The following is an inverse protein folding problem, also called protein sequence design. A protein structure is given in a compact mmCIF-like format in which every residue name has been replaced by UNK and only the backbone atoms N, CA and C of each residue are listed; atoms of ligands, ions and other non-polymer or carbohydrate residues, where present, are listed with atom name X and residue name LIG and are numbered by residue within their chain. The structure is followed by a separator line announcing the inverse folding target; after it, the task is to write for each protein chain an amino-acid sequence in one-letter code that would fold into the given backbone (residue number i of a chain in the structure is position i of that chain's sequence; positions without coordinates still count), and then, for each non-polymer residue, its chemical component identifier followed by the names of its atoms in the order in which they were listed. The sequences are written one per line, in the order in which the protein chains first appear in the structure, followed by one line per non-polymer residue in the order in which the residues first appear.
data_IF_149774055869
#
_entry.id   IF_149774055869
#
_cell.length_a   1.000
_cell.length_b   1.000
_cell.length_c   1.000
_cell.angle_alpha   90.00
_cell.angle_beta   90.00
_cell.angle_gamma   90.00
#
_symmetry.space_group_name_H-M   'P 1'
#
loop_
_entity.id
_entity.type
_entity.pdbx_description
1 polymer ?
#
# COMPACT_ATOMS: atom_id res chain seq x y z
N UNK A 1 -3.60 13.66 5.88
CA UNK A 1 -4.25 12.38 5.25
C UNK A 1 -4.69 11.12 5.95
N UNK A 2 -5.29 11.68 7.46
CA UNK A 2 -6.30 11.08 7.90
C UNK A 2 -6.62 9.57 7.47
N UNK A 3 -6.14 8.40 7.80
CA UNK A 3 -5.17 7.91 9.20
C UNK A 3 -4.30 7.92 9.10
N UNK A 4 -3.42 8.06 8.02
CA UNK A 4 -2.14 7.93 7.53
C UNK A 4 -1.01 8.91 7.78
N UNK A 5 -1.76 10.06 8.69
CA UNK A 5 -0.80 10.90 9.51
C UNK A 5 -0.82 10.51 10.97
N UNK A 6 -1.14 9.13 11.34
CA UNK A 6 -0.72 8.54 12.60
C UNK A 6 0.72 8.03 12.58
N UNK A 7 1.24 8.01 13.10
CA UNK A 7 2.92 7.23 13.48
C UNK A 7 2.69 5.98 12.45
N UNK A 8 3.52 5.84 11.62
CA UNK A 8 3.58 4.21 10.91
C UNK A 8 4.98 3.65 11.73
N UNK A 9 5.15 2.59 12.11
CA UNK A 9 6.05 1.64 12.01
C UNK A 9 6.95 1.06 10.67
N UNK A 10 7.98 0.97 9.91
CA UNK A 10 8.15 0.15 9.35
C UNK A 10 7.18 -1.24 8.49
N UNK A 11 7.23 -1.98 9.71
CA UNK A 11 5.98 -3.13 9.75
C UNK A 11 4.67 -2.33 10.10
N UNK A 12 4.13 -1.77 10.15
CA UNK A 12 2.32 -1.44 10.18
C UNK A 12 2.09 0.22 9.41
N UNK A 13 0.84 0.11 9.26
CA UNK A 13 0.40 1.03 8.84
C UNK A 13 -1.27 0.79 9.12
N UNK A 14 -1.78 2.59 8.70
CA UNK A 14 -3.14 2.68 9.06
C UNK A 14 -3.61 2.80 7.37
N UNK A 15 -5.27 2.44 7.57
CA UNK A 15 -6.03 2.84 6.00
C UNK A 15 -7.31 2.93 6.28
N UNK A 16 -8.11 3.78 5.63
CA UNK A 16 -9.87 3.71 5.23
C UNK A 16 -10.26 2.46 4.95
N UNK A 17 -10.95 2.00 5.52
CA UNK A 17 -11.78 0.82 4.79
C UNK A 17 -13.25 0.21 5.07
N UNK A 18 -13.75 -0.29 4.78
CA UNK A 18 -15.30 -0.61 4.77
C UNK A 18 -15.41 -1.32 6.33
N UNK A 19 -16.91 -1.69 6.36
CA UNK A 19 -16.66 -2.53 7.63
C UNK A 19 -16.16 -3.94 7.87
N UNK A 20 -16.08 -4.73 7.22
CA UNK A 20 -15.34 -6.19 7.02
C UNK A 20 -14.36 -6.30 5.51
N UNK A 21 -13.88 -7.42 5.29
CA UNK A 21 -13.11 -7.61 4.41
C UNK A 21 -14.13 -8.39 3.68
N UNK A 22 -14.07 -8.05 2.08
CA UNK A 22 -14.74 -8.29 1.47
C UNK A 22 -16.35 -8.19 0.85
N UNK A 23 -16.50 -7.02 2.62
CA UNK A 23 -17.95 -6.42 2.34
C UNK A 23 -17.96 -5.16 2.09
N UNK A 24 -18.70 -4.52 1.08
CA UNK A 24 -18.96 -3.33 0.42
C UNK A 24 -20.28 -2.84 1.15
N UNK A 25 -21.18 -3.39 2.07
CA UNK A 25 -22.18 -2.49 2.35
C UNK A 25 -21.99 -1.35 3.07
N UNK A 26 -21.12 -0.87 3.62
CA UNK A 26 -20.47 0.15 4.37
C UNK A 26 -19.58 0.91 3.42
N UNK A 27 -19.79 2.41 3.48
CA UNK A 27 -18.61 3.10 2.61
C UNK A 27 -17.67 2.94 3.61
N UNK A 28 -16.42 3.47 2.78
CA UNK A 28 -14.67 2.89 3.49
C UNK A 28 -14.38 4.23 4.55
N UNK A 29 -14.85 4.09 5.65
CA UNK A 29 -14.80 5.33 6.71
C UNK A 29 -14.09 4.87 7.85
N UNK A 30 -14.02 3.52 7.86
CA UNK A 30 -13.44 2.83 9.36
C UNK A 30 -12.10 3.02 9.15
N UNK A 31 -11.66 2.81 10.11
CA UNK A 31 -10.05 2.63 10.50
C UNK A 31 -9.77 1.63 10.78
N UNK A 32 -8.29 0.81 9.76
CA UNK A 32 -8.23 -0.21 9.53
C UNK A 32 -6.56 -0.07 10.01
N UNK A 33 -6.12 -1.60 11.04
CA UNK A 33 -4.60 -1.49 11.73
C UNK A 33 -4.46 -2.30 10.84
N UNK A 34 -3.18 -2.43 10.11
CA UNK A 34 -2.11 -3.86 9.46
C UNK A 34 -1.15 -3.90 10.39
N UNK A 35 -0.48 -4.48 10.56
CA UNK A 35 0.98 -4.98 11.12
C UNK A 35 1.02 -6.06 10.69
N UNK A 36 2.38 -6.58 11.11
CA UNK A 36 3.04 -7.88 11.07
C UNK A 36 3.52 -8.46 12.49
N UNK A 37 2.78 -9.79 12.54
CA UNK A 37 3.24 -10.81 13.87
C UNK A 37 3.62 -12.25 13.33
N UNK A 38 4.77 -12.60 14.09
CA UNK A 38 5.65 -13.43 13.82
C UNK A 38 5.67 -13.91 12.15
N UNK A 39 5.16 -14.95 11.56
CA UNK A 39 5.17 -14.83 9.65
C UNK A 39 4.13 -14.45 9.09
N UNK A 40 2.73 -13.96 9.91
CA UNK A 40 1.98 -13.43 9.31
C UNK A 40 1.34 -11.76 9.27
N UNK A 41 0.66 -11.44 8.17
CA UNK A 41 0.05 -10.11 7.90
C UNK A 41 -0.95 -10.03 8.52
N UNK A 42 -1.41 -9.09 9.65
CA UNK A 42 -2.74 -8.85 10.35
C UNK A 42 -3.34 -7.53 10.06
N UNK A 43 -5.15 -7.76 9.34
CA UNK A 43 -5.51 -6.25 9.23
C UNK A 43 -6.72 -6.55 10.43
N UNK A 44 -6.99 -5.29 10.91
CA UNK A 44 -7.50 -5.39 12.07
C UNK A 44 -8.78 -4.15 12.32
N UNK A 45 -10.03 -3.76 11.76
CA UNK A 45 -10.74 -2.79 11.87
C UNK A 45 -10.90 -2.40 13.32
N UNK A 46 -11.11 -1.38 14.14
CA UNK A 46 -10.94 -0.43 15.36
C UNK A 46 -12.50 -1.23 15.50
N UNK A 47 -12.19 -2.32 17.07
CA UNK A 47 -13.16 -2.82 17.35
C UNK A 47 -13.78 -4.28 16.82
N UNK A 48 -12.96 -4.52 15.90
CA UNK A 48 -13.12 -6.34 16.07
C UNK A 48 -11.97 -7.35 15.57
N UNK A 49 -11.80 -8.34 15.72
CA UNK A 49 -11.10 -9.32 15.65
C UNK A 49 -9.91 -8.96 14.49
N UNK A 50 -8.56 -9.19 14.92
CA UNK A 50 -7.88 -9.13 13.96
C UNK A 50 -8.03 -10.30 13.03
N UNK A 51 -7.98 -10.24 11.52
CA UNK A 51 -7.70 -10.97 10.61
C UNK A 51 -5.89 -11.95 10.09
N UNK A 52 -5.64 -12.53 9.85
CA UNK A 52 -4.63 -13.15 9.12
C UNK A 52 -4.80 -13.39 7.82
N UNK A 53 -4.01 -12.66 7.13
CA UNK A 53 -4.44 -11.86 5.70
C UNK A 53 -3.52 -12.46 4.56
N UNK A 54 -2.12 -12.85 4.92
CA UNK A 54 -1.14 -13.12 4.28
C UNK A 54 0.05 -13.80 5.42
N UNK A 55 0.29 -15.04 5.09
CA UNK A 55 1.78 -15.96 5.49
C UNK A 55 3.02 -16.01 4.57
N UNK A 56 4.13 -15.86 5.51
CA UNK A 56 5.14 -15.64 4.58
C UNK A 56 6.54 -16.37 5.46
N UNK A 57 6.75 -16.31 4.85
CA UNK A 57 8.35 -17.34 5.54
C UNK A 57 9.62 -16.85 5.77
N UNK A 58 9.77 -15.43 5.79
CA UNK A 58 11.05 -14.51 6.62
C UNK A 58 11.09 -13.95 6.67
N UNK A 59 11.84 -13.06 6.97
CA UNK A 59 11.75 -11.57 8.27
C UNK A 59 11.45 -10.56 7.02
N UNK A 60 10.05 -10.29 7.62
CA UNK A 60 9.47 -8.63 7.02
C UNK A 60 10.00 -7.72 7.64
N UNK A 61 10.49 -6.31 6.59
CA UNK A 61 10.88 -5.02 7.32
C UNK A 61 10.34 -4.00 7.06
N UNK A 62 9.34 -3.79 6.03
CA UNK A 62 8.64 -3.43 5.68
C UNK A 62 7.33 -3.23 5.33
N UNK A 63 5.98 -2.83 5.46
CA UNK A 63 4.81 -3.21 4.80
C UNK A 63 3.50 -2.03 4.71
N UNK A 64 2.97 -2.25 3.91
CA UNK A 64 2.35 -1.34 3.67
C UNK A 64 0.53 -1.83 2.92
N UNK A 65 -0.31 -1.50 3.10
CA UNK A 65 -1.68 -2.27 2.39
C UNK A 65 -2.70 -1.06 2.06
N UNK A 66 -3.22 -1.36 1.21
CA UNK A 66 -4.81 -0.94 1.01
C UNK A 66 -6.15 -1.46 0.61
N UNK A 67 -6.79 -1.46 0.34
CA UNK A 67 -8.05 -2.04 0.12
C UNK A 67 -8.31 -1.20 -1.27
N UNK A 68 -9.62 -2.73 -2.20
CA UNK A 68 -9.73 -2.24 -3.58
C UNK A 68 -11.47 -2.06 -2.81
N UNK A 69 -12.38 -1.51 -4.16
CA UNK A 69 -13.44 -0.99 -4.05
C UNK A 69 -14.58 -2.09 -3.50
N UNK A 70 -13.66 -3.33 -3.57
CA UNK A 70 -14.65 -4.53 -3.00
C UNK A 70 -13.83 -5.65 -1.77
N UNK A 71 -13.33 -3.99 -0.80
CA UNK A 71 -12.86 -4.37 0.36
C UNK A 71 -11.66 -5.49 0.18
N UNK A 72 -11.24 -5.99 -0.57
CA UNK A 72 -9.81 -7.10 -1.17
C UNK A 72 -8.80 -6.42 -0.81
N UNK A 73 -7.87 -6.39 0.34
CA UNK A 73 -6.74 -6.17 0.90
C UNK A 73 -6.14 -6.23 0.08
N UNK A 74 -4.99 -4.89 -0.69
CA UNK A 74 -3.88 -5.36 -1.26
C UNK A 74 -2.39 -4.93 -0.51
N UNK A 75 -1.68 -5.82 -0.61
CA UNK A 75 -0.38 -5.92 0.58
C UNK A 75 0.76 -5.84 0.21
N UNK A 76 1.72 -4.83 -0.05
CA UNK A 76 2.99 -4.55 -0.14
C UNK A 76 3.94 -4.73 1.08
N UNK A 77 5.18 -5.89 1.10
CA UNK A 77 5.89 -5.46 1.96
C UNK A 77 7.07 -5.75 1.14
N UNK A 78 8.43 -6.06 2.39
CA UNK A 78 9.87 -6.54 2.18
C UNK A 78 9.95 -7.62 2.87
N UNK A 79 10.65 -8.96 2.48
CA UNK A 79 10.54 -9.87 2.62
C UNK A 79 12.04 -10.39 2.47
N UNK A 80 13.16 -10.61 2.94
CA UNK A 80 14.21 -10.95 2.68
C UNK A 80 15.16 -10.24 1.87
N UNK A 81 14.93 -8.18 1.62
CA UNK A 81 15.45 -7.42 1.09
C UNK A 81 14.44 -7.41 -0.28
N UNK A 82 13.43 -8.30 -0.71
CA UNK A 82 12.77 -8.11 -1.96
C UNK A 82 11.16 -7.90 -1.48
N UNK A 83 11.17 -6.46 -2.28
CA UNK A 83 9.80 -6.10 -2.70
C UNK A 83 8.39 -7.22 -2.90
N UNK A 84 7.37 -7.20 -2.57
CA UNK A 84 6.42 -7.99 -2.71
C UNK A 84 5.26 -7.55 -2.48
N UNK A 85 4.39 -7.37 -4.04
CA UNK A 85 2.82 -7.26 -3.82
C UNK A 85 1.96 -8.39 -4.09
N UNK A 86 1.01 -8.71 -2.80
CA UNK A 86 0.05 -9.18 -2.87
C UNK A 86 -1.31 -8.60 -3.13
N UNK A 87 -1.98 -8.95 -4.42
CA UNK A 87 -2.88 -8.39 -4.89
C UNK A 87 -3.81 -8.98 -5.88
N UNK A 88 -5.21 -8.85 -5.90
CA UNK A 88 -6.15 -9.19 -6.05
C UNK A 88 -6.22 -8.75 -7.86
N UNK A 89 -5.93 -9.96 -9.21
CA UNK A 89 -5.95 -9.97 -10.07
C UNK A 89 -7.52 -10.48 -10.57
N UNK A 90 -7.77 -9.75 -11.40
CA UNK A 90 -9.08 -10.06 -11.66
C UNK A 90 -9.42 -10.97 -13.42
N UNK A 91 -8.53 -10.82 -14.09
CA UNK A 91 -8.29 -11.99 -15.13
C UNK A 91 -7.97 -13.66 -14.58
N UNK A 92 -7.74 -13.50 -13.46
CA UNK A 92 -7.25 -15.15 -13.35
C UNK A 92 -8.16 -15.39 -11.67
N UNK A 93 -8.85 -14.13 -11.43
CA UNK A 93 -10.21 -14.31 -10.10
C UNK A 93 -9.27 -14.83 -9.05
N UNK A 94 -8.31 -14.75 -8.64
CA UNK A 94 -7.46 -14.99 -7.42
C UNK A 94 -6.42 -13.82 -7.02
N UNK A 95 -6.05 -13.83 -5.61
CA UNK A 95 -4.82 -13.02 -5.54
C UNK A 95 -3.55 -14.01 -5.81
N UNK A 96 -2.98 -12.82 -6.43
CA UNK A 96 -1.52 -13.00 -7.04
C UNK A 96 -0.58 -12.31 -6.05
N UNK A 97 0.91 -12.86 -5.90
CA UNK A 97 1.93 -12.50 -6.00
C UNK A 97 3.17 -11.82 -6.74
N UNK A 98 3.44 -11.00 -6.89
CA UNK A 98 4.08 -10.12 -7.94
C UNK A 98 5.63 -9.87 -6.99
N UNK A 99 6.79 -10.29 -7.67
CA UNK A 99 8.07 -9.44 -6.80
C UNK A 99 8.68 -8.28 -7.98
N UNK A 100 9.12 -7.27 -7.03
CA UNK A 100 9.58 -6.02 -7.47
C UNK A 100 11.20 -6.36 -6.60
N UNK A 101 12.26 -6.44 -7.45
CA UNK A 101 13.35 -6.62 -7.14
C UNK A 101 13.57 -5.19 -7.39
N UNK A 102 14.85 -4.66 -6.30
CA UNK A 102 15.39 -3.16 -6.58
C UNK A 102 14.57 -2.30 -5.69
N UNK A 103 13.59 -2.27 -5.26
CA UNK A 103 12.55 -1.23 -4.95
C UNK A 103 12.72 -0.98 -3.36
N UNK A 104 12.72 0.08 -2.95
CA UNK A 104 12.65 0.66 -1.75
C UNK A 104 11.59 1.75 -1.18
N UNK A 105 10.83 1.46 0.41
CA UNK A 105 10.24 1.92 0.82
C UNK A 105 8.73 1.49 -0.24
N UNK A 106 8.02 0.68 -0.23
CA UNK A 106 6.62 0.02 -1.32
C UNK A 106 5.98 0.61 -0.03
N UNK A 107 4.96 1.62 -0.71
CA UNK A 107 3.60 2.34 -0.30
C UNK A 107 2.48 2.34 -0.98
N UNK A 108 1.47 2.14 -0.02
CA UNK A 108 0.18 1.77 -1.38
C UNK A 108 -1.58 2.29 -0.72
N UNK A 109 -1.85 3.45 -1.42
CA UNK A 109 -3.29 3.89 -1.29
C UNK A 109 -4.25 4.31 -2.17
N UNK A 110 -5.88 3.54 -2.02
CA UNK A 110 -6.70 4.12 -3.04
C UNK A 110 -6.66 5.64 -3.18
N UNK A 111 -6.55 5.69 -4.59
CA UNK A 111 -6.56 7.51 -4.93
C UNK A 111 -7.66 8.43 -4.67
N UNK A 112 -8.83 7.48 -4.22
CA UNK A 112 -10.20 8.44 -3.77
C UNK A 112 -11.20 7.37 -3.15
N UNK A 113 -11.10 7.64 -2.00
CA UNK A 113 -12.11 6.19 -1.54
C UNK A 113 -13.36 7.13 -0.93
N UNK A 114 -14.44 8.61 -1.38
CA UNK A 114 -15.09 9.04 -0.91
C UNK A 114 -16.36 8.38 -2.31
N UNK A 115 -17.37 7.99 -1.67
CA UNK A 115 -18.31 7.16 -2.63
C UNK A 115 -18.76 7.44 -3.51
N UNK A 116 -18.78 8.95 -3.83
CA UNK A 116 -19.41 9.43 -5.58
C UNK A 116 -17.38 8.96 -6.69
N UNK A 117 -16.62 9.02 -6.21
CA UNK A 117 -15.73 8.47 -7.24
C UNK A 117 -14.88 7.28 -6.98
N UNK A 118 -15.74 6.53 -6.10
CA UNK A 118 -14.83 4.96 -5.44
C UNK A 118 -14.61 3.84 -7.03
N UNK A 119 -15.73 4.01 -7.55
CA UNK A 119 -15.99 2.74 -9.06
C UNK A 119 -14.41 3.52 -10.26
N UNK A 120 -13.78 4.82 -9.83
CA UNK A 120 -13.20 5.08 -10.63
C UNK A 120 -11.55 4.86 -9.91
N UNK A 121 -11.49 4.30 -8.74
CA UNK A 121 -10.53 5.15 -7.69
C UNK A 121 -9.44 3.78 -8.24
N UNK A 122 -7.80 3.99 -7.80
CA UNK A 122 -7.11 2.96 -8.30
C UNK A 122 -6.48 2.45 -7.07
N UNK A 123 -6.31 1.38 -6.53
CA UNK A 123 -5.02 1.01 -5.57
C UNK A 123 -3.14 1.61 -6.40
N UNK A 124 -2.63 2.97 -5.64
CA UNK A 124 -1.50 3.44 -6.33
C UNK A 124 -0.43 2.33 -5.32
N UNK A 125 0.42 2.12 -6.03
CA UNK A 125 1.50 1.02 -5.54
C UNK A 125 2.72 1.99 -5.91
N UNK A 126 3.37 2.82 -4.79
CA UNK A 126 4.38 3.47 -5.09
C UNK A 126 5.55 3.46 -4.10
N UNK A 127 7.09 3.54 -4.82
CA UNK A 127 8.35 3.08 -4.31
C UNK A 127 9.62 4.06 -4.66
N UNK A 128 10.53 3.45 -4.45
CA UNK A 128 12.20 4.35 -4.67
C UNK A 128 12.76 3.23 -5.49
N UNK A 129 13.22 3.51 -6.87
CA UNK A 129 14.01 2.47 -7.53
C UNK A 129 15.49 3.07 -6.96
N UNK A 130 16.14 2.06 -7.57
CA UNK A 130 17.79 2.18 -7.80
C UNK A 130 17.90 3.73 -8.27
N UNK A 131 18.84 4.34 -7.85
CA UNK A 131 18.88 5.89 -8.66
C UNK A 131 18.45 6.98 -8.33
N UNK A 132 17.31 6.92 -7.11
CA UNK A 132 16.82 7.80 -6.38
C UNK A 132 15.40 8.29 -7.24
N UNK A 133 14.88 7.34 -7.66
CA UNK A 133 13.91 8.12 -8.55
C UNK A 133 12.48 7.16 -7.78
N UNK A 134 11.59 8.36 -7.59
CA UNK A 134 10.12 8.07 -6.98
C UNK A 134 9.34 7.73 -8.51
N UNK A 135 8.79 6.21 -8.14
CA UNK A 135 8.33 5.27 -8.83
C UNK A 135 6.70 5.09 -8.41
N UNK A 136 5.77 4.95 -9.34
CA UNK A 136 4.31 4.29 -8.99
C UNK A 136 3.95 3.63 -10.27
N UNK A 137 3.16 2.57 -9.76
CA UNK A 137 2.18 1.75 -10.46
C UNK A 137 0.96 1.62 -9.99
N UNK A 138 -0.08 1.24 -11.41
CA UNK A 138 -1.74 1.49 -11.12
C UNK A 138 -2.24 0.30 -11.09
N UNK A 139 -3.73 -0.08 -10.16
CA UNK A 139 -4.40 -1.11 -10.44
C UNK A 139 -4.78 -1.66 -11.57
N UNK A 140 -5.43 -0.22 -12.39
CA UNK A 140 -5.93 -0.72 -13.71
C UNK A 140 -5.19 -1.29 -14.54
N UNK A 141 -3.70 -1.10 -14.51
CA UNK A 141 -2.42 -1.72 -15.49
C UNK A 141 -2.17 -2.91 -14.76
N UNK A 142 -2.73 -3.79 -13.85
CA UNK A 142 -2.46 -4.92 -13.49
C UNK A 142 -0.66 -4.80 -12.87
N UNK A 143 -0.17 -3.36 -12.42
CA UNK A 143 0.33 -2.87 -11.55
C UNK A 143 2.02 -3.32 -12.88
N UNK A 144 1.58 -3.31 -14.09
CA UNK A 144 2.56 -3.58 -15.05
C UNK A 144 3.69 -3.05 -15.34
N UNK A 145 3.26 -1.59 -16.01
CA UNK A 145 3.73 -0.73 -16.28
C UNK A 145 4.39 0.40 -15.18
N UNK A 146 5.06 1.08 -15.13
CA UNK A 146 6.39 1.70 -14.03
C UNK A 146 5.90 2.84 -14.67
N UNK A 147 5.61 3.81 -14.22
CA UNK A 147 5.82 5.52 -14.34
C UNK A 147 6.61 6.17 -13.05
N UNK A 148 7.26 6.68 -13.96
CA UNK A 148 7.96 7.37 -12.81
C UNK A 148 7.83 9.31 -12.74
N UNK A 149 7.81 9.55 -11.49
CA UNK A 149 7.10 10.93 -10.74
C UNK A 149 8.22 12.08 -10.75
N UNK A 150 9.26 11.50 -10.20
CA UNK A 150 10.42 12.10 -9.72
C UNK A 150 11.82 11.51 -10.18
N UNK A 151 12.67 12.06 -10.96
CA UNK A 151 14.16 11.61 -10.02
C UNK A 151 14.77 12.59 -9.23
N UNK A 152 15.33 12.37 -8.02
CA UNK A 152 15.93 13.26 -7.61
C UNK A 152 17.65 12.84 -7.55
N UNK A 153 18.43 14.00 -8.37
CA UNK A 153 20.13 13.85 -8.63
C UNK A 153 20.68 14.48 -7.59
N UNK A 154 19.78 15.28 -6.49
CA UNK A 154 20.95 15.61 -5.21
C UNK A 154 20.61 14.19 -4.23
N UNK A 155 19.87 13.58 -4.24
CA UNK A 155 20.61 12.42 -3.36
C UNK A 155 21.53 11.19 -3.97
N UNK A 156 22.16 10.58 -2.57
CA UNK A 156 23.60 10.04 -2.79
C UNK A 156 22.95 8.68 -1.97
N UNK A 157 24.00 7.85 -2.41
CA UNK A 157 23.85 6.33 -1.73
C UNK A 157 23.70 6.73 0.01
N UNK A 158 24.47 7.66 0.51
CA UNK A 158 24.42 8.23 2.01
C UNK A 158 23.54 8.33 2.29
N UNK A 159 22.98 9.57 1.70
CA UNK A 159 21.15 9.80 1.75
C UNK A 159 20.46 9.50 1.33
N UNK A 160 19.70 8.26 0.50
CA UNK A 160 18.81 8.15 -0.33
C UNK A 160 17.88 8.79 -0.42
N UNK A 161 17.13 8.93 -1.35
CA UNK A 161 15.43 9.12 -0.98
C UNK A 161 14.85 7.99 -0.64
N UNK A 162 13.58 8.49 0.48
CA UNK A 162 12.58 7.73 1.12
C UNK A 162 11.08 8.25 0.75
N UNK A 163 10.81 7.02 0.19
CA UNK A 163 9.32 7.41 0.69
C UNK A 163 8.72 7.02 2.09
N UNK A 164 8.00 7.91 2.93
CA UNK A 164 7.84 7.81 4.02
C UNK A 164 5.95 7.08 3.84
N UNK A 165 5.02 7.90 3.10
CA UNK A 165 3.45 7.85 2.37
C UNK A 165 3.36 8.47 1.60
N UNK A 166 2.16 7.99 1.19
CA UNK A 166 1.12 8.28 -0.10
C UNK A 166 -0.15 8.30 0.63
N UNK A 167 -0.95 8.99 -0.51
CA UNK A 167 -2.55 8.97 -0.49
C UNK A 167 -3.05 10.43 -0.31
N UNK A 168 -4.40 10.28 -0.51
CA UNK A 168 -5.33 11.66 -0.34
C UNK A 168 -4.83 12.63 0.84
N UNK A 169 -4.58 13.72 -0.36
CA UNK A 169 -5.33 15.16 0.87
C UNK A 169 -6.68 15.08 1.21
N UNK A 170 -6.43 16.47 2.11
CA UNK A 170 -8.25 17.16 1.83
C UNK A 170 -8.46 18.30 1.25
N UNK A 171 -6.79 18.54 0.07
CA UNK A 171 -7.67 19.35 -0.49
C UNK A 171 -7.79 18.71 -1.95
N UNK A 172 -8.02 17.14 -2.32
CA UNK A 172 -8.33 16.08 -3.15
C UNK A 172 -7.00 16.61 -4.19
N UNK A 173 -5.77 16.36 -3.07
CA UNK A 173 -4.64 16.00 -4.20
C UNK A 173 -3.89 14.36 -3.45
N UNK A 174 -3.56 13.68 -4.33
CA UNK A 174 -2.59 12.59 -3.80
C UNK A 174 -1.26 12.64 -3.98
N UNK A 175 -0.86 12.84 -2.56
CA UNK A 175 0.26 13.17 -2.31
C UNK A 175 1.62 11.77 -2.12
N UNK A 176 2.94 12.26 -2.40
CA UNK A 176 3.97 11.40 -2.24
C UNK A 176 4.87 12.57 -0.84
N UNK A 177 5.14 11.58 0.18
CA UNK A 177 6.02 12.29 1.67
C UNK A 177 6.87 12.02 0.97
N UNK A 178 8.44 12.47 0.75
CA UNK A 178 9.69 12.25 0.81
C UNK A 178 10.42 12.52 1.94
N UNK A 179 11.65 12.52 2.07
CA UNK A 179 12.51 12.90 2.82
C UNK A 179 13.42 14.07 2.53
#
# INVERSE_FOLDING_TARGET
MPPRSKPQKPTASWELGGIALSDTSEPMQYYWYGYVKGKAIYLQRSGAEPVAVLAFAGDVTEMSFSFDQNMRPTIAYVENGVAKLYWYDASVAKNVLTLYPNITNPRLSLDDKRKFNIGNSDIIFAYVTDHNRLCYRLQRERYSAEHVLLTDTTKSVDEPLKLNVIGMSTANRFLFLTN
#
